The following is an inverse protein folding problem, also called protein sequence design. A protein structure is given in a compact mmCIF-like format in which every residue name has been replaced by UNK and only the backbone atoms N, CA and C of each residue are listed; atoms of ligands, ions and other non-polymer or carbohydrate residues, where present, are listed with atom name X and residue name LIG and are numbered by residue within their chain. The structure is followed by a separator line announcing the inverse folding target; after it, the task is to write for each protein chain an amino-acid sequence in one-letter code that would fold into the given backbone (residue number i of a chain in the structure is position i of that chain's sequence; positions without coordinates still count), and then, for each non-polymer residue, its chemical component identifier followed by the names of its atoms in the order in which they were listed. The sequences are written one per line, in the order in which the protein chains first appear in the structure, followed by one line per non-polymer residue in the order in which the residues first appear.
data_IF_548954544216
#
_entry.id   IF_548954544216
#
_cell.length_a   1.000
_cell.length_b   1.000
_cell.length_c   1.000
_cell.angle_alpha   90.00
_cell.angle_beta   90.00
_cell.angle_gamma   90.00
#
_symmetry.space_group_name_H-M   'P 1'
#
loop_
_entity.id
_entity.type
_entity.pdbx_description
1 polymer ?
#
# COMPACT_ATOMS: atom_id res chain seq x y z
N UNK A 1 7.78 -5.36 -4.72
CA UNK A 1 8.41 -7.05 -4.17
C UNK A 1 6.62 -7.24 -3.75
N UNK A 2 6.83 -8.96 -4.13
CA UNK A 2 5.57 -9.67 -3.24
C UNK A 2 5.75 -10.17 -1.87
N UNK A 3 5.17 -9.98 -0.62
CA UNK A 3 5.24 -10.37 0.45
C UNK A 3 5.61 -9.22 1.50
N UNK A 4 5.94 -8.16 0.69
CA UNK A 4 6.66 -7.59 1.88
C UNK A 4 5.61 -6.56 2.67
N UNK A 5 4.27 -6.98 2.53
CA UNK A 5 3.05 -6.13 3.88
C UNK A 5 2.40 -5.28 3.34
N UNK A 6 2.09 -4.70 2.26
CA UNK A 6 1.58 -4.02 1.36
C UNK A 6 0.28 -4.30 1.94
N UNK A 7 -0.34 -5.61 1.49
CA UNK A 7 -1.47 -5.70 1.73
C UNK A 7 -1.89 -5.71 3.23
N UNK A 8 -0.97 -6.00 3.91
CA UNK A 8 -1.01 -5.63 5.71
C UNK A 8 -1.56 -4.61 6.42
N UNK A 9 -0.46 -3.65 5.08
CA UNK A 9 -0.68 -2.39 5.91
C UNK A 9 -2.23 -1.53 5.34
N UNK A 10 -2.74 -1.98 4.13
CA UNK A 10 -3.48 -1.67 4.24
C UNK A 10 -4.97 -2.00 4.65
N UNK A 11 -5.36 -3.25 4.72
CA UNK A 11 -6.18 -3.69 5.72
C UNK A 11 -5.75 -3.31 7.09
N UNK A 12 -4.42 -3.24 7.47
CA UNK A 12 -5.03 -2.84 9.39
C UNK A 12 -5.56 -0.77 8.82
N UNK A 13 -4.89 -0.31 7.89
CA UNK A 13 -5.48 0.85 7.79
C UNK A 13 -6.96 0.82 7.59
N UNK A 14 -7.38 0.28 7.33
CA UNK A 14 -9.03 0.08 6.63
C UNK A 14 -9.92 -0.81 8.19
N UNK A 15 -9.26 -1.63 8.51
CA UNK A 15 -9.48 -2.12 10.33
C UNK A 15 -9.07 -0.76 11.09
N UNK A 16 -8.45 0.03 10.64
CA UNK A 16 -8.63 1.49 11.89
C UNK A 16 -9.21 2.39 11.58
N UNK A 17 -9.60 2.98 10.39
CA UNK A 17 -9.87 4.13 10.00
C UNK A 17 -11.45 4.07 9.99
N UNK A 18 -12.14 4.89 11.53
CA UNK A 18 -13.83 5.03 11.11
C UNK A 18 -14.83 5.30 10.01
N UNK A 19 -14.25 5.18 8.85
CA UNK A 19 -15.44 5.57 7.73
C UNK A 19 -15.68 4.22 6.75
N UNK A 20 -16.73 4.23 5.99
CA UNK A 20 -16.56 2.80 5.72
C UNK A 20 -15.62 2.36 4.17
N UNK A 21 -15.29 2.31 4.23
CA UNK A 21 -14.29 1.08 3.57
C UNK A 21 -14.70 0.05 2.43
N UNK A 22 -14.36 0.31 1.36
CA UNK A 22 -14.34 -1.29 0.91
C UNK A 22 -13.34 -1.99 0.28
N UNK A 23 -12.47 -2.95 0.50
CA UNK A 23 -11.46 -3.47 0.27
C UNK A 23 -11.92 -4.67 -0.79
N UNK A 24 -11.38 -4.80 -1.70
CA UNK A 24 -11.47 -5.11 -2.66
C UNK A 24 -10.03 -6.22 -2.93
N UNK A 25 -10.15 -7.65 -3.10
CA UNK A 25 -9.19 -8.12 -3.26
C UNK A 25 -9.57 -9.14 -4.40
N UNK A 26 -8.53 -9.36 -5.29
CA UNK A 26 -8.44 -10.01 -6.86
C UNK A 26 -7.54 -11.38 -6.32
N UNK A 27 -6.85 -11.70 -4.99
CA UNK A 27 -5.73 -12.04 -5.05
C UNK A 27 -6.28 -13.33 -3.76
N UNK A 28 -6.80 -12.68 -2.62
CA UNK A 28 -7.07 -13.39 -1.66
C UNK A 28 -8.48 -13.57 -1.26
N UNK A 29 -9.60 -14.90 -1.02
CA UNK A 29 -10.53 -15.17 -0.20
C UNK A 29 -10.69 -14.66 0.92
N UNK A 30 -12.08 -14.51 0.94
CA UNK A 30 -12.88 -13.77 2.00
C UNK A 30 -12.26 -14.19 3.61
N UNK A 31 -12.00 -15.31 3.50
CA UNK A 31 -11.42 -16.21 4.06
C UNK A 31 -10.13 -16.30 4.91
N UNK A 32 -9.38 -15.94 3.53
CA UNK A 32 -8.10 -15.74 3.89
C UNK A 32 -7.56 -14.28 4.32
N UNK A 33 -8.73 -13.23 4.30
CA UNK A 33 -8.54 -11.82 4.50
C UNK A 33 -8.80 -11.34 5.57
N UNK A 34 -10.03 -12.69 6.43
CA UNK A 34 -10.42 -13.09 7.34
C UNK A 34 -9.40 -13.34 8.77
N UNK A 35 -8.94 -14.81 7.98
CA UNK A 35 -7.75 -14.91 9.07
C UNK A 35 -6.54 -13.86 9.29
N UNK A 36 -6.50 -13.43 8.17
CA UNK A 36 -5.14 -11.99 8.31
C UNK A 36 -5.74 -10.63 9.42
N UNK A 37 -6.97 -10.48 9.30
CA UNK A 37 -7.40 -9.53 10.32
C UNK A 37 -7.16 -10.03 11.71
N UNK A 38 -7.85 -11.31 12.09
CA UNK A 38 -7.74 -12.03 12.83
C UNK A 38 -6.80 -11.64 13.84
N UNK A 39 -5.40 -11.89 13.33
CA UNK A 39 -3.94 -12.02 13.86
C UNK A 39 -3.66 -10.41 14.27
N UNK A 40 -4.53 -9.43 13.64
CA UNK A 40 -3.87 -7.79 13.86
C UNK A 40 -4.60 -7.12 15.37
N UNK A 41 -5.53 -8.12 15.76
CA UNK A 41 -6.29 -8.20 16.61
C UNK A 41 -7.22 -6.81 16.72
N UNK A 42 -8.11 -6.33 15.26
CA UNK A 42 -8.58 -5.60 15.18
C UNK A 42 -9.43 -5.94 14.38
N UNK A 43 -10.74 -5.48 14.52
CA UNK A 43 -12.07 -5.48 14.43
C UNK A 43 -13.04 -4.69 13.72
N UNK A 44 -13.60 -4.05 12.55
CA UNK A 44 -14.14 -3.05 12.66
C UNK A 44 -15.19 -3.30 12.01
N UNK A 45 -16.67 -2.66 12.00
CA UNK A 45 -17.69 -2.95 11.55
C UNK A 45 -17.62 -1.85 10.40
N UNK A 46 -17.05 -1.20 9.71
CA UNK A 46 -16.63 -0.21 8.70
C UNK A 46 -15.86 -0.61 7.39
N UNK A 47 -15.07 -1.93 7.79
CA UNK A 47 -14.23 -2.81 6.67
C UNK A 47 -14.84 -3.09 6.08
N UNK A 48 -15.16 -3.32 4.33
CA UNK A 48 -16.31 -4.41 4.26
C UNK A 48 -15.32 -4.97 2.99
N UNK A 49 -15.24 -6.42 2.99
CA UNK A 49 -14.58 -7.48 1.95
C UNK A 49 -15.15 -7.65 0.72
N UNK A 50 -14.41 -7.10 0.15
CA UNK A 50 -15.33 -8.36 -1.97
C UNK A 50 -13.99 -8.82 -2.28
N UNK A 51 -14.44 -9.76 -2.53
CA UNK A 51 -13.70 -10.91 -3.59
C UNK A 51 -14.08 -11.19 -4.69
N UNK A 52 -13.47 -9.84 -5.71
CA UNK A 52 -13.83 -9.62 -7.31
C UNK A 52 -13.01 -8.83 -7.75
N UNK A 53 -13.22 -9.51 -9.31
CA UNK A 53 -11.77 -8.91 -10.49
C UNK A 53 -12.53 -8.46 -11.38
N UNK A 54 -13.63 -8.14 -11.50
CA UNK A 54 -14.35 -7.68 -12.55
C UNK A 54 -14.71 -5.98 -12.41
N UNK A 55 -14.21 -5.15 -12.98
CA UNK A 55 -14.82 -3.61 -12.30
C UNK A 55 -16.64 -3.40 -12.70
N UNK A 56 -16.92 -3.61 -13.89
CA UNK A 56 -18.53 -3.73 -13.60
C UNK A 56 -18.95 -4.24 -12.20
N UNK A 57 -18.88 -5.42 -11.68
CA UNK A 57 -19.08 -5.83 -10.60
C UNK A 57 -18.71 -5.15 -9.35
N UNK A 58 -17.38 -4.44 -9.58
CA UNK A 58 -17.17 -4.05 -8.14
C UNK A 58 -17.77 -2.47 -8.23
N UNK A 59 -17.79 -1.80 -9.27
CA UNK A 59 -18.68 -0.17 -9.89
C UNK A 59 -20.31 -1.12 -8.94
N UNK A 60 -20.98 -1.76 -9.54
CA UNK A 60 -22.24 -2.23 -8.67
C UNK A 60 -22.48 -2.36 -7.58
N UNK A 61 -20.96 -2.96 -6.32
CA UNK A 61 -21.00 -2.83 -5.58
C UNK A 61 -21.06 -1.59 -4.67
N UNK A 62 -19.95 -0.52 -4.65
CA UNK A 62 -19.64 0.91 -4.85
C UNK A 62 -21.04 1.93 -4.89
N UNK A 63 -22.05 1.33 -6.00
CA UNK A 63 -23.19 2.09 -5.71
C UNK A 63 -23.98 1.82 -4.73
N UNK A 64 -24.28 0.24 -4.30
CA UNK A 64 -24.84 -0.14 -3.43
C UNK A 64 -24.37 0.05 -1.59
N UNK A 65 -22.91 0.24 -1.56
CA UNK A 65 -22.24 0.17 -0.73
C UNK A 65 -22.32 1.90 -0.13
N UNK A 66 -21.85 2.83 -0.95
CA UNK A 66 -21.66 4.09 -0.92
C UNK A 66 -20.09 4.37 -0.03
N UNK A 67 -19.06 3.57 -0.30
CA UNK A 67 -18.28 3.91 0.27
C UNK A 67 -17.25 5.53 0.50
N UNK A 68 -16.25 5.56 1.79
CA UNK A 68 -15.96 6.77 1.70
C UNK A 68 -14.96 6.36 1.39
N UNK A 69 -14.15 5.07 1.23
CA UNK A 69 -12.66 4.96 0.59
C UNK A 69 -12.88 3.70 0.19
N UNK A 70 -12.27 3.46 -1.24
CA UNK A 70 -12.10 2.28 -1.61
C UNK A 70 -10.30 1.98 -1.94
N UNK A 71 -10.05 0.62 -1.90
CA UNK A 71 -8.69 -0.27 -1.54
C UNK A 71 -8.89 -1.23 -2.44
N UNK A 72 -8.01 -1.23 -3.46
CA UNK A 72 -8.16 -2.34 -4.36
C UNK A 72 -6.79 -3.11 -4.69
N UNK A 73 -6.59 -4.38 -4.22
CA UNK A 73 -5.40 -5.26 -3.76
C UNK A 73 -5.73 -6.81 -4.61
N UNK A 74 -5.26 -6.45 -6.01
CA UNK A 74 -3.94 -5.99 -6.27
C UNK A 74 -4.67 -5.52 -7.90
N UNK A 75 -3.93 -4.22 -8.68
CA UNK A 75 -4.47 -3.72 -9.77
C UNK A 75 -4.46 -4.84 -10.61
N UNK A 76 -3.77 -5.80 -10.59
CA UNK A 76 -3.34 -6.40 -11.50
C UNK A 76 -4.13 -8.21 -11.99
N UNK A 77 -5.01 -8.00 -10.98
CA UNK A 77 -6.11 -9.03 -11.37
C UNK A 77 -7.20 -8.76 -11.98
N UNK A 78 -7.41 -7.06 -12.28
CA UNK A 78 -8.57 -6.89 -12.28
C UNK A 78 -8.58 -6.36 -13.98
N UNK A 79 -9.74 -6.98 -14.42
CA UNK A 79 -10.64 -7.36 -15.73
C UNK A 79 -11.61 -6.13 -16.17
N UNK A 80 -11.38 -5.72 -17.70
CA UNK A 80 -13.17 -4.87 -17.79
C UNK A 80 -13.16 -5.29 -19.12
N UNK A 81 -14.78 -5.82 -19.83
CA UNK A 81 -15.30 -6.48 -20.16
C UNK A 81 -15.33 -4.85 -21.71
N UNK A 82 -14.84 -3.52 -21.15
CA UNK A 82 -14.76 -2.94 -22.45
C UNK A 82 -13.75 -2.65 -23.59
N UNK A 83 -12.74 -3.57 -23.20
CA UNK A 83 -11.50 -4.13 -24.02
C UNK A 83 -11.01 -5.65 -23.84
N UNK A 84 -11.10 -6.09 -25.40
CA UNK A 84 -10.62 -7.41 -25.93
C UNK A 84 -8.98 -7.41 -25.37
N UNK A 85 -9.07 -7.69 -23.97
CA UNK A 85 -7.74 -8.48 -24.26
C UNK A 85 -7.25 -9.07 -22.52
N UNK A 86 -6.19 -9.98 -22.66
CA UNK A 86 -6.82 -10.83 -21.47
C UNK A 86 -6.31 -10.12 -19.50
N UNK A 87 -6.77 -10.93 -18.44
CA UNK A 87 -7.01 -10.48 -17.80
C UNK A 87 -5.39 -10.21 -17.05
N UNK A 88 -4.67 -8.79 -16.89
CA UNK A 88 -3.19 -9.11 -16.15
C UNK A 88 -2.37 -8.30 -17.40
N UNK A 89 -3.05 -8.01 -18.53
CA UNK A 89 -2.27 -7.35 -19.57
C UNK A 89 -2.15 -6.00 -19.04
N UNK A 90 -1.18 -5.38 -19.91
CA UNK A 90 -0.67 -4.00 -19.69
C UNK A 90 -1.84 -3.10 -20.01
N UNK A 91 -2.86 -3.07 -21.22
CA UNK A 91 -3.75 -2.89 -21.92
C UNK A 91 -5.35 -2.95 -20.53
N UNK A 92 -5.37 -4.19 -20.11
CA UNK A 92 -6.45 -4.18 -18.82
C UNK A 92 -6.29 -3.19 -17.67
N UNK A 93 -4.51 -3.28 -17.04
CA UNK A 93 -4.20 -2.70 -16.06
C UNK A 93 -4.53 -1.04 -16.17
N UNK A 94 -4.68 -0.36 -17.67
CA UNK A 94 -4.27 0.62 -17.99
C UNK A 94 -5.95 0.95 -17.56
N UNK A 95 -7.06 0.24 -18.22
CA UNK A 95 -7.93 0.46 -18.78
C UNK A 95 -9.13 0.82 -17.03
N UNK A 96 -8.41 -0.71 -16.27
CA UNK A 96 -9.31 -1.12 -15.30
C UNK A 96 -8.72 0.71 -14.25
N UNK A 97 -7.77 0.83 -14.51
CA UNK A 97 -6.86 2.41 -13.48
C UNK A 97 -7.40 3.09 -14.02
N UNK A 98 -7.89 3.57 -15.18
CA UNK A 98 -8.83 5.59 -15.70
C UNK A 98 -9.79 4.63 -15.39
N UNK A 99 -10.84 3.62 -15.65
CA UNK A 99 -12.05 3.22 -14.66
C UNK A 99 -12.38 4.17 -12.90
N UNK A 100 -11.48 3.52 -12.51
CA UNK A 100 -10.68 3.94 -10.77
C UNK A 100 -10.12 5.13 -10.79
N UNK A 101 -9.74 6.36 -11.57
CA UNK A 101 -9.39 7.66 -11.94
C UNK A 101 -10.64 8.59 -12.00
N UNK A 102 -11.83 8.23 -13.05
CA UNK A 102 -12.57 8.75 -13.53
C UNK A 102 -13.25 8.54 -12.47
N UNK A 103 -13.74 7.66 -11.66
CA UNK A 103 -14.71 7.29 -10.72
C UNK A 103 -14.45 8.10 -9.57
N UNK A 104 -12.99 8.23 -8.92
CA UNK A 104 -12.08 9.40 -7.85
C UNK A 104 -12.36 10.75 -8.39
N UNK A 105 -12.06 11.48 -9.19
CA UNK A 105 -12.76 12.52 -9.46
C UNK A 105 -13.91 12.90 -9.66
N UNK A 106 -15.17 11.88 -10.28
CA UNK A 106 -16.27 12.27 -10.08
C UNK A 106 -17.04 12.10 -8.72
N UNK A 107 -16.84 11.47 -7.80
CA UNK A 107 -17.34 11.33 -6.39
C UNK A 107 -16.24 12.04 -5.39
N UNK A 108 -15.11 12.34 -5.72
CA UNK A 108 -14.12 13.20 -4.57
C UNK A 108 -13.74 11.62 -3.47
N UNK A 109 -14.29 10.53 -3.71
CA UNK A 109 -13.96 9.28 -2.65
C UNK A 109 -12.45 8.66 -3.21
N UNK A 110 -11.52 8.43 -2.09
CA UNK A 110 -10.01 8.35 -2.63
C UNK A 110 -9.91 6.85 -2.89
N UNK A 111 -9.14 6.52 -3.51
CA UNK A 111 -8.83 5.44 -3.96
C UNK A 111 -7.56 4.71 -3.91
N UNK A 112 -7.10 3.97 -2.96
CA UNK A 112 -5.98 3.17 -3.40
C UNK A 112 -5.89 2.06 -4.16
N UNK A 113 -5.27 2.22 -4.56
CA UNK A 113 -4.36 0.87 -5.94
C UNK A 113 -3.32 0.11 -5.37
N UNK A 114 -3.57 -0.83 -5.11
CA UNK A 114 -2.11 -1.38 -4.83
C UNK A 114 -1.29 -2.55 -5.90
N UNK A 115 -0.18 -2.13 -6.29
CA UNK A 115 0.53 -2.82 -7.28
C UNK A 115 1.80 -3.20 -7.03
N UNK A 116 2.26 -4.24 -7.62
CA UNK A 116 3.57 -5.33 -7.49
C UNK A 116 4.57 -4.99 -8.71
N UNK A 117 6.03 -4.17 -8.16
CA UNK A 117 6.67 -4.67 -9.21
C UNK A 117 7.43 -5.43 -9.36
N UNK A 118 7.62 -6.06 -10.57
CA UNK A 118 8.27 -7.57 -10.86
C UNK A 118 9.62 -7.21 -10.66
N UNK A 119 10.90 -7.98 -10.47
CA UNK A 119 12.42 -7.38 -10.24
C UNK A 119 12.87 -7.33 -11.23
N UNK A 120 12.28 -7.81 -12.54
CA UNK A 120 12.86 -8.03 -14.00
C UNK A 120 12.55 -6.62 -14.72
N UNK A 121 12.03 -5.69 -13.89
CA UNK A 121 11.53 -4.55 -14.44
C UNK A 121 10.61 -4.01 -16.14
N UNK A 122 10.74 -5.09 -16.45
CA UNK A 122 10.14 -5.52 -18.15
C UNK A 122 8.68 -5.22 -18.04
N UNK A 123 7.38 -5.06 -17.27
CA UNK A 123 6.69 -5.49 -17.47
C UNK A 123 6.00 -3.91 -17.26
N UNK A 124 5.36 -3.31 -18.30
CA UNK A 124 5.32 -1.58 -18.63
C UNK A 124 4.27 -1.55 -17.50
N UNK A 125 3.35 -2.25 -16.68
CA UNK A 125 2.59 -1.96 -16.41
C UNK A 125 2.78 -0.85 -14.72
N UNK A 126 3.36 -1.32 -14.13
CA UNK A 126 3.47 -0.76 -12.96
C UNK A 126 4.13 0.98 -13.30
N UNK A 127 4.96 1.15 -14.11
CA UNK A 127 5.32 2.57 -14.56
C UNK A 127 4.72 3.19 -14.79
N UNK A 128 3.18 3.13 -16.19
CA UNK A 128 2.66 3.12 -16.53
C UNK A 128 1.35 4.06 -15.52
N UNK A 129 1.10 3.03 -14.72
CA UNK A 129 0.16 3.50 -13.63
C UNK A 129 0.57 4.86 -12.56
N UNK A 130 2.06 4.76 -12.39
CA UNK A 130 2.35 6.24 -11.70
C UNK A 130 2.60 7.40 -12.67
N UNK A 131 2.70 7.51 -13.89
CA UNK A 131 1.91 8.74 -14.55
C UNK A 131 0.78 8.83 -14.37
N UNK A 132 -0.53 7.74 -14.10
CA UNK A 132 -1.76 8.16 -14.24
C UNK A 132 -2.25 8.84 -12.94
N UNK A 133 -2.23 8.24 -11.92
CA UNK A 133 -2.49 8.36 -10.25
C UNK A 133 -1.72 9.83 -9.91
N UNK A 134 -2.47 10.28 -8.97
CA UNK A 134 -1.82 11.24 -8.34
C UNK A 134 -0.90 11.59 -7.16
N UNK A 135 -0.77 10.42 -6.39
CA UNK A 135 -0.04 9.73 -6.04
C UNK A 135 0.72 8.71 -6.13
N UNK A 136 1.58 8.63 -5.39
CA UNK A 136 2.92 7.34 -5.59
C UNK A 136 3.48 6.79 -4.33
N UNK A 137 3.28 5.89 -3.91
CA UNK A 137 3.88 5.53 -2.44
C UNK A 137 4.75 4.37 -3.17
N UNK A 138 5.76 4.13 -2.49
CA UNK A 138 7.08 2.95 -2.57
C UNK A 138 6.80 2.16 -0.92
N UNK A 139 6.63 0.98 -1.07
CA UNK A 139 6.70 0.28 0.10
C UNK A 139 7.93 -0.54 -0.08
N UNK A 140 9.05 -0.56 0.83
CA UNK A 140 10.18 -1.34 0.61
C UNK A 140 10.69 -2.04 1.79
N UNK A 141 11.29 -3.25 1.52
CA UNK A 141 11.69 -4.22 2.51
C UNK A 141 13.22 -3.69 2.64
N UNK A 142 13.60 -3.80 4.14
CA UNK A 142 15.32 -3.78 4.54
C UNK A 142 15.84 -4.88 3.88
N UNK A 143 17.06 -4.95 4.25
CA UNK A 143 17.91 -6.14 4.31
C UNK A 143 17.27 -7.22 4.99
N UNK A 144 17.52 -6.55 6.72
CA UNK A 144 17.52 -8.39 7.41
C UNK A 144 15.48 -8.23 7.00
N UNK A 145 15.03 -8.13 6.05
CA UNK A 145 13.10 -7.93 6.75
C UNK A 145 12.36 -7.95 7.98
N UNK A 146 13.24 -7.25 8.31
CA UNK A 146 12.68 -6.84 10.07
C UNK A 146 11.59 -5.34 9.55
N UNK A 147 12.24 -4.50 8.84
CA UNK A 147 11.91 -3.36 8.88
C UNK A 147 11.01 -3.16 7.49
N UNK A 148 9.71 -2.13 7.25
CA UNK A 148 9.47 -1.48 5.69
C UNK A 148 9.46 0.30 6.24
N UNK A 149 9.83 0.85 4.65
CA UNK A 149 10.11 1.81 4.29
C UNK A 149 9.08 2.50 3.65
N UNK A 150 8.33 3.42 3.43
CA UNK A 150 7.08 3.73 3.08
C UNK A 150 7.46 5.00 2.49
N UNK A 151 7.94 4.95 1.11
CA UNK A 151 8.31 6.54 0.76
C UNK A 151 7.26 6.42 -0.28
N UNK A 152 7.12 8.29 -0.68
CA UNK A 152 6.38 9.32 -1.22
C UNK A 152 7.18 9.40 -2.16
N UNK A 153 7.08 8.78 -3.41
CA UNK A 153 7.73 8.98 -4.66
C UNK A 153 7.21 10.06 -5.70
N UNK A 154 6.05 10.16 -5.86
CA UNK A 154 5.16 11.34 -6.34
C UNK A 154 3.88 12.05 -5.86
N UNK A 155 3.60 13.02 -5.33
CA UNK A 155 2.43 13.30 -4.48
C UNK A 155 1.98 14.90 -5.27
N UNK A 156 0.97 14.93 -6.19
CA UNK A 156 0.75 16.25 -6.97
C UNK A 156 0.11 17.21 -5.47
N UNK A 157 -0.17 17.27 -4.32
CA UNK A 157 -1.09 17.86 -3.39
C UNK A 157 0.00 18.48 -2.68
N UNK A 158 1.19 17.42 -2.51
CA UNK A 158 2.06 17.60 -0.91
C UNK A 158 3.66 17.49 -1.17
N UNK A 159 4.25 17.57 -0.10
CA UNK A 159 5.44 17.00 -0.44
C UNK A 159 6.30 15.86 -0.55
N UNK A 160 6.88 15.70 -1.39
CA UNK A 160 7.16 14.12 -1.15
C UNK A 160 8.97 13.23 -0.23
N UNK A 161 8.69 14.61 0.60
CA UNK A 161 10.35 13.74 1.48
C UNK A 161 9.58 13.34 2.58
N UNK A 162 8.56 13.09 2.45
CA UNK A 162 8.04 11.97 3.97
C UNK A 162 8.18 10.42 3.47
N UNK A 163 8.84 10.27 4.56
CA UNK A 163 9.21 8.68 5.13
C UNK A 163 8.28 7.91 6.39
N UNK A 164 7.54 6.71 6.39
CA UNK A 164 6.99 5.75 7.21
C UNK A 164 8.19 4.97 7.35
N UNK A 165 8.52 4.70 8.80
CA UNK A 165 9.46 3.78 8.95
C UNK A 165 8.10 2.31 9.78
N UNK A 166 8.30 1.30 9.51
CA UNK A 166 7.52 0.63 10.20
C UNK A 166 8.40 -1.19 10.34
N UNK A 167 7.76 -1.62 11.33
CA UNK A 167 8.60 -2.74 12.27
C UNK A 167 7.33 -3.76 11.67
N UNK A 168 7.93 -4.84 10.94
CA UNK A 168 7.08 -5.81 10.65
C UNK A 168 6.93 -7.22 11.69
N UNK A 169 5.30 -7.22 12.27
CA UNK A 169 5.26 -8.02 13.83
C UNK A 169 4.32 -9.08 13.62
N UNK A 170 4.26 -10.33 14.16
CA UNK A 170 3.33 -10.89 14.51
C UNK A 170 2.33 -10.62 14.23
N UNK A 171 1.72 -9.32 14.56
CA UNK A 171 0.32 -8.89 14.63
C UNK A 171 0.19 -7.85 13.79
N UNK A 172 0.96 -7.23 12.75
CA UNK A 172 0.78 -6.74 11.65
C UNK A 172 2.24 -5.77 11.67
N UNK A 173 1.87 -4.00 10.95
CA UNK A 173 3.05 -3.63 10.98
C UNK A 173 2.72 -2.45 12.20
N UNK A 174 3.68 -2.27 13.17
CA UNK A 174 3.91 -1.27 14.06
C UNK A 174 4.75 -0.14 13.70
N UNK A 175 4.36 1.11 13.81
CA UNK A 175 4.87 2.52 12.93
C UNK A 175 6.36 2.48 14.14
N UNK A 176 7.10 3.00 14.29
CA UNK A 176 8.74 3.44 14.45
C UNK A 176 8.70 4.96 14.22
N UNK A 177 8.17 5.15 16.25
CA UNK A 177 8.23 6.72 16.23
C UNK A 177 10.06 7.54 16.27
N UNK A 178 10.76 6.57 16.38
CA UNK A 178 12.23 7.05 16.55
C UNK A 178 13.11 6.22 15.53
N UNK A 179 13.22 6.69 14.35
CA UNK A 179 14.16 5.31 13.36
C UNK A 179 15.52 5.74 14.05
N UNK A 180 15.89 7.22 14.71
CA UNK A 180 17.21 6.88 15.52
C UNK A 180 17.74 5.69 16.27
N UNK A 181 16.98 5.49 16.76
CA UNK A 181 16.50 4.00 17.72
C UNK A 181 17.18 2.56 16.90
N UNK A 182 17.24 2.77 15.93
CA UNK A 182 17.49 1.85 14.64
C UNK A 182 18.73 1.72 14.39
N UNK A 183 19.09 2.81 14.19
CA UNK A 183 20.48 3.12 13.22
C UNK A 183 21.42 3.46 14.40
N UNK A 184 21.54 3.53 15.77
CA UNK A 184 22.87 3.27 16.63
C UNK A 184 22.20 2.06 17.60
N UNK A 185 23.51 1.68 17.93
CA UNK A 185 24.14 0.45 18.21
C UNK A 185 23.76 0.37 19.83
N UNK A 186 23.01 0.07 20.34
CA UNK A 186 22.38 -0.17 21.99
C UNK A 186 23.98 -1.42 22.13
N UNK A 187 24.65 -0.75 22.20
CA UNK A 187 25.96 -1.87 22.84
C UNK A 187 26.75 -1.19 23.97
N UNK A 188 26.04 -1.68 24.78
CA UNK A 188 27.05 -1.14 26.41
C UNK A 188 28.73 -1.01 26.48
N UNK A 189 29.25 -1.31 25.36
CA UNK A 189 30.48 -0.87 25.69
C UNK A 189 31.15 0.44 24.41
N UNK A 190 32.15 0.99 25.34
CA UNK A 190 32.92 1.79 24.66
C UNK A 190 33.96 1.27 23.46
N UNK A 191 32.98 1.35 22.02
CA UNK A 191 33.76 0.57 21.26
C UNK A 191 34.45 1.87 20.32
N UNK A 192 35.80 1.81 20.45
CA UNK A 192 36.58 2.86 19.40
C UNK A 192 36.40 2.45 17.91
N UNK A 193 36.35 3.95 17.75
CA UNK A 193 36.29 3.97 15.82
C UNK A 193 34.59 3.92 15.54
N UNK A 194 33.95 4.14 16.72
CA UNK A 194 32.48 4.49 16.39
C UNK A 194 32.22 5.94 16.67
N UNK A 195 31.20 6.62 15.73
CA UNK A 195 30.74 7.80 15.68
C UNK A 195 29.33 8.05 14.82
N UNK A 196 28.86 9.24 16.37
CA UNK A 196 27.51 9.33 15.74
C UNK A 196 27.58 10.52 15.65
N UNK A 197 26.55 10.69 13.90
CA UNK A 197 26.73 11.73 13.12
C UNK A 197 24.82 11.75 12.78
N UNK A 198 24.59 13.18 12.44
CA UNK A 198 23.37 13.87 12.38
C UNK A 198 23.37 13.62 10.50
N UNK A 199 22.18 13.26 9.91
CA UNK A 199 21.73 13.60 8.69
C UNK A 199 20.27 13.54 8.61
N UNK A 200 19.53 14.41 7.41
CA UNK A 200 18.15 14.46 7.12
C UNK A 200 17.97 13.82 5.74
N UNK A 201 16.86 13.00 6.33
CA UNK A 201 16.30 12.36 5.69
C UNK A 201 15.04 12.59 5.24
N UNK A 202 14.61 13.17 3.87
CA UNK A 202 13.61 14.44 3.66
C UNK A 202 13.10 15.27 4.45
N UNK A 203 12.49 15.45 5.80
CA UNK A 203 12.13 16.54 6.95
C UNK A 203 12.69 15.94 8.10
N UNK A 204 13.37 14.62 7.96
CA UNK A 204 13.51 14.09 9.15
C UNK A 204 14.63 13.72 9.57
N UNK A 205 15.03 14.44 10.91
CA UNK A 205 16.15 14.37 11.16
C UNK A 205 16.76 12.91 12.00
N UNK A 206 18.00 12.34 11.56
CA UNK A 206 18.28 11.11 11.83
C UNK A 206 19.79 11.19 12.45
N UNK A 207 19.52 9.99 13.28
CA UNK A 207 21.13 10.20 13.72
C UNK A 207 21.74 8.70 13.38
N UNK A 208 22.96 8.56 12.85
CA UNK A 208 23.15 7.50 12.34
C UNK A 208 24.63 7.04 12.98
N UNK A 209 24.89 5.66 13.22
CA UNK A 209 26.31 5.21 13.25
C UNK A 209 27.21 4.64 12.75
#
# INVERSE_FOLDING_TARGET
EPGIGKSTLLLQIAMTIKCKILYVSGEESQQQIKIRSDRMDSSSDHCFVLSETKTQNIFSQIEKLTPEMVIIDSVQTLHTDYIDSSPGSVSQIKECTAEFIKFAKETHVPVFLVGHITKEGQIAGPKILEHMVDVVLHFEGDRNHIYRILRTQKNRFGATSEIGIYEMQSKGLRAVSNPSELLISNKDGKLSGHAISATIEGVRPLMIE
#
